data_IF_186549467697
#
_entry.id   IF_186549467697
#
_cell.length_a   1.000
_cell.length_b   1.000
_cell.length_c   1.000
_cell.angle_alpha   90.00
_cell.angle_beta   90.00
_cell.angle_gamma   90.00
#
_symmetry.space_group_name_H-M   'P 1'
#
loop_
_entity.id
_entity.type
_entity.pdbx_description
1 polymer ?
#
# COMPACT_ATOMS: atom_id res chain seq x y z
N UNK A 1 1.84 -39.16 32.17
CA UNK A 1 2.51 -38.11 31.04
C UNK A 1 1.46 -37.73 30.73
N UNK A 2 0.29 -36.79 30.79
CA UNK A 2 -0.19 -35.82 29.42
C UNK A 2 0.41 -34.66 29.58
N UNK A 3 1.02 -34.44 27.87
CA UNK A 3 1.48 -33.36 27.49
C UNK A 3 0.45 -32.42 26.96
N UNK A 4 -0.23 -31.68 27.94
CA UNK A 4 -0.92 -30.77 27.21
C UNK A 4 -0.43 -29.73 25.99
N UNK A 5 -0.20 -29.61 24.89
CA UNK A 5 0.08 -29.03 23.89
C UNK A 5 -1.25 -27.73 24.46
N UNK A 6 -0.60 -26.81 24.72
CA UNK A 6 -0.97 -25.35 24.69
C UNK A 6 -1.44 -25.14 23.58
N UNK A 7 -2.49 -25.08 22.65
CA UNK A 7 -2.21 -24.75 21.24
C UNK A 7 -2.57 -22.47 21.52
N UNK A 8 -1.50 -22.26 21.74
CA UNK A 8 -1.34 -20.54 21.15
C UNK A 8 -2.73 -20.51 20.65
N UNK A 9 -3.97 -19.91 21.19
CA UNK A 9 -4.79 -18.81 20.21
C UNK A 9 -4.30 -17.57 20.03
N UNK A 10 -3.72 -17.78 18.86
CA UNK A 10 -3.33 -16.15 17.74
C UNK A 10 -4.89 -15.33 18.07
N UNK A 11 -4.76 -14.60 19.24
CA UNK A 11 -6.09 -13.60 19.19
C UNK A 11 -5.91 -12.67 18.20
N UNK A 12 -6.61 -12.96 16.30
CA UNK A 12 -6.96 -12.30 15.72
C UNK A 12 -7.33 -10.97 15.87
N UNK A 13 -6.62 -9.82 15.69
CA UNK A 13 -6.68 -8.11 15.84
C UNK A 13 -7.03 -7.29 14.93
N UNK A 14 -8.05 -6.48 15.12
CA UNK A 14 -8.61 -5.63 14.12
C UNK A 14 -8.02 -4.33 14.05
N UNK A 15 -6.54 -3.55 13.61
CA UNK A 15 -5.83 -2.46 13.51
C UNK A 15 -6.36 -1.38 12.50
N UNK A 16 -7.03 -0.62 13.14
CA UNK A 16 -7.40 0.49 12.75
C UNK A 16 -6.15 1.58 12.30
N UNK A 17 -6.13 2.08 10.74
CA UNK A 17 -5.08 2.93 9.89
C UNK A 17 -5.22 4.02 11.28
N UNK A 18 -6.45 4.90 11.52
CA UNK A 18 -6.71 5.84 12.27
C UNK A 18 -5.84 5.93 13.58
N UNK A 19 -5.52 4.32 14.44
CA UNK A 19 -4.88 4.37 15.36
C UNK A 19 -3.28 4.41 15.72
N UNK A 20 -2.59 4.85 14.12
CA UNK A 20 -1.53 4.95 13.53
C UNK A 20 -1.37 6.40 13.73
N UNK A 21 -2.15 7.50 13.73
CA UNK A 21 -2.16 8.67 13.72
C UNK A 21 -2.25 9.18 11.96
N UNK A 22 -2.67 8.05 11.22
CA UNK A 22 -3.50 8.80 10.07
C UNK A 22 -4.13 9.72 9.67
N UNK A 23 -4.37 10.37 8.96
CA UNK A 23 -5.20 11.61 8.90
C UNK A 23 -6.13 11.05 7.52
N UNK A 24 -7.30 11.40 7.56
CA UNK A 24 -8.17 11.17 6.64
C UNK A 24 -8.78 12.38 5.73
N UNK A 25 -9.13 12.08 4.94
CA UNK A 25 -10.01 14.09 3.67
C UNK A 25 -8.53 15.12 3.78
N UNK A 26 -7.43 14.91 4.40
CA UNK A 26 -6.60 16.28 3.80
C UNK A 26 -5.29 15.64 2.77
N UNK A 27 -5.35 16.37 1.74
CA UNK A 27 -4.51 16.35 0.19
C UNK A 27 -3.40 16.71 0.48
N UNK A 28 -2.99 17.87 1.54
CA UNK A 28 -1.80 18.52 2.43
C UNK A 28 -0.82 17.52 1.87
N UNK A 29 0.36 17.76 1.11
CA UNK A 29 1.36 17.03 1.60
C UNK A 29 2.07 16.20 2.70
N UNK A 30 1.91 17.56 3.93
CA UNK A 30 2.39 17.50 5.29
C UNK A 30 1.38 16.36 5.48
N UNK A 31 0.37 16.09 5.67
CA UNK A 31 -0.38 14.90 5.73
C UNK A 31 -0.10 13.23 4.67
N UNK A 32 0.28 13.84 3.34
CA UNK A 32 0.15 12.80 2.64
C UNK A 32 1.83 11.87 3.29
N UNK A 33 2.64 12.85 3.55
CA UNK A 33 4.05 11.98 4.23
C UNK A 33 3.54 11.07 5.71
N UNK A 34 3.02 12.29 6.29
CA UNK A 34 2.46 11.65 7.76
C UNK A 34 1.64 10.23 7.72
N UNK A 35 0.75 10.45 6.76
CA UNK A 35 -0.08 9.50 6.45
C UNK A 35 0.72 7.80 5.67
N UNK A 36 1.78 8.20 4.90
CA UNK A 36 2.85 7.18 4.76
C UNK A 36 3.20 6.43 5.53
N UNK A 37 3.81 7.00 6.83
CA UNK A 37 4.56 6.86 7.50
C UNK A 37 3.33 6.17 8.59
N UNK A 38 2.49 6.38 8.92
CA UNK A 38 1.38 5.66 9.67
C UNK A 38 1.13 4.34 8.91
N UNK A 39 1.07 4.12 7.50
CA UNK A 39 0.45 3.17 6.41
C UNK A 39 1.62 2.27 6.94
N UNK A 40 2.75 2.49 6.67
CA UNK A 40 4.00 1.50 7.02
C UNK A 40 4.28 1.22 8.40
N UNK A 41 4.20 1.92 9.50
CA UNK A 41 4.04 1.08 10.36
C UNK A 41 2.90 0.60 10.71
N UNK A 42 1.60 0.77 10.29
CA UNK A 42 0.57 -0.32 10.43
C UNK A 42 1.02 -1.96 10.07
N UNK A 43 1.48 -1.64 8.61
CA UNK A 43 1.77 -2.69 8.08
C UNK A 43 3.16 -3.52 8.75
N UNK A 44 4.02 -2.90 8.89
CA UNK A 44 5.00 -3.72 10.07
C UNK A 44 4.54 -4.13 11.66
N UNK A 45 3.33 -4.06 12.01
CA UNK A 45 2.80 -3.95 13.31
C UNK A 45 2.24 -5.30 13.37
N UNK A 46 1.52 -5.74 11.75
CA UNK A 46 0.61 -6.85 11.54
C UNK A 46 1.31 -7.94 12.03
N UNK A 47 0.41 -8.79 13.00
CA UNK A 47 1.21 -10.31 13.19
C UNK A 47 0.34 -11.67 12.32
N UNK A 48 0.15 -12.93 12.62
CA UNK A 48 -0.19 -13.69 12.18
C UNK A 48 -1.53 -13.98 12.17
N UNK A 49 -2.78 -13.95 11.44
CA UNK A 49 -4.44 -13.93 11.87
C UNK A 49 -4.81 -12.33 12.01
N UNK A 50 -4.19 -11.40 12.08
CA UNK A 50 -4.58 -10.04 12.04
C UNK A 50 -5.26 -9.24 10.96
N UNK A 51 -6.19 -8.09 11.21
CA UNK A 51 -6.43 -7.35 9.86
C UNK A 51 -6.31 -5.92 10.02
N UNK A 52 -5.37 -5.36 9.07
CA UNK A 52 -5.34 -3.58 8.94
C UNK A 52 -6.64 -3.32 7.75
N UNK A 53 -7.20 -2.53 8.92
CA UNK A 53 -8.82 -2.13 8.76
C UNK A 53 -8.45 -0.33 8.12
N UNK A 54 -8.64 0.25 6.99
CA UNK A 54 -8.03 0.95 6.34
C UNK A 54 -9.72 1.84 6.38
N UNK A 55 -10.18 2.38 6.90
CA UNK A 55 -11.72 3.85 6.69
C UNK A 55 -11.50 4.82 6.34
N UNK A 56 -12.05 5.20 5.15
CA UNK A 56 -12.10 6.72 4.82
C UNK A 56 -11.09 6.81 3.39
N UNK A 57 -10.88 8.41 3.18
CA UNK A 57 -9.81 8.71 2.22
C UNK A 57 -8.88 9.12 2.68
N UNK A 58 -7.72 8.43 2.44
CA UNK A 58 -6.20 8.95 2.81
C UNK A 58 -5.49 9.44 1.46
N UNK A 59 -5.06 10.89 1.65
CA UNK A 59 -4.04 11.39 0.56
C UNK A 59 -2.74 10.53 1.20
N UNK A 60 -1.56 9.58 0.54
CA UNK A 60 -0.73 9.66 0.59
C UNK A 60 0.86 9.76 0.02
N UNK A 61 1.75 9.83 0.20
CA UNK A 61 2.89 9.30 -0.69
C UNK A 61 3.03 7.94 -0.91
N UNK A 62 3.79 7.53 -2.37
CA UNK A 62 4.58 6.14 -2.49
C UNK A 62 5.24 5.90 -1.20
N UNK A 63 6.14 4.75 -1.58
CA UNK A 63 6.72 4.19 -0.63
C UNK A 63 6.24 3.39 0.53
N UNK A 64 4.98 2.71 0.23
CA UNK A 64 4.16 1.73 1.18
C UNK A 64 4.86 0.34 0.87
N UNK A 65 5.71 0.37 2.03
CA UNK A 65 6.68 -1.63 2.02
C UNK A 65 5.73 -2.00 3.03
N UNK A 66 5.60 -3.37 2.43
CA UNK A 66 5.60 -4.86 3.50
C UNK A 66 6.22 -5.39 3.29
N UNK A 67 7.30 -6.12 4.28
CA UNK A 67 8.03 -7.27 4.05
C UNK A 67 7.38 -8.34 5.57
N UNK A 68 7.56 -9.79 4.55
CA UNK A 68 7.54 -11.02 5.36
C UNK A 68 5.99 -11.19 5.97
N UNK A 69 4.76 -10.45 5.68
CA UNK A 69 3.72 -10.90 6.08
C UNK A 69 3.30 -12.19 5.55
N UNK A 70 2.28 -12.63 7.06
CA UNK A 70 2.41 -13.99 6.89
C UNK A 70 0.50 -14.10 7.37
N UNK A 71 -0.14 -14.58 6.60
CA UNK A 71 -1.47 -14.67 7.31
C UNK A 71 -2.39 -13.26 7.74
N UNK A 72 -2.20 -12.31 7.24
CA UNK A 72 -2.76 -10.94 7.54
C UNK A 72 -3.75 -10.96 6.20
N UNK A 73 -4.60 -10.44 6.57
CA UNK A 73 -5.97 -9.19 5.95
C UNK A 73 -5.64 -7.67 5.99
N UNK A 74 -5.50 -7.11 4.24
CA UNK A 74 -5.37 -6.11 4.69
C UNK A 74 -6.90 -5.41 3.92
N UNK A 75 -7.62 -5.13 4.62
CA UNK A 75 -9.06 -4.53 4.46
C UNK A 75 -8.95 -3.27 4.18
N UNK A 76 -9.63 -2.60 2.77
CA UNK A 76 -9.33 -1.35 2.32
C UNK A 76 -11.05 -0.76 1.98
N UNK A 77 -11.68 -0.53 3.10
CA UNK A 77 -13.23 -0.03 3.13
C UNK A 77 -12.93 1.65 2.96
N UNK A 78 -12.33 2.12 1.95
CA UNK A 78 -12.24 3.32 1.53
C UNK A 78 -11.12 3.94 0.68
N UNK A 79 -10.56 4.58 0.12
CA UNK A 79 -9.67 5.40 -0.67
C UNK A 79 -8.44 5.35 -0.20
N UNK A 80 -7.36 4.58 -0.81
CA UNK A 80 -5.72 5.44 -0.95
C UNK A 80 -5.71 6.14 -1.99
N UNK A 81 -4.58 7.46 -1.67
CA UNK A 81 -5.10 8.81 -2.76
C UNK A 81 -3.79 8.81 -3.22
N UNK A 82 -2.70 8.10 -3.80
CA UNK A 82 -1.11 8.46 -4.13
C UNK A 82 -0.89 9.95 -4.34
N UNK A 83 0.20 10.51 -3.99
CA UNK A 83 0.55 11.94 -4.21
C UNK A 83 0.47 12.16 -5.89
N UNK A 84 -0.37 12.68 -6.33
CA UNK A 84 0.37 13.19 -7.95
C UNK A 84 1.53 14.14 -8.08
N UNK A 85 2.53 14.37 -6.58
CA UNK A 85 3.53 14.97 -6.78
C UNK A 85 5.29 14.57 -7.08
N UNK A 86 5.45 14.28 -8.33
CA UNK A 86 6.32 13.18 -9.49
C UNK A 86 7.71 13.47 -8.42
N UNK A 87 7.90 15.27 -7.98
CA UNK A 87 9.09 15.68 -7.91
C UNK A 87 9.72 15.61 -6.38
N UNK A 88 8.65 14.98 -5.41
CA UNK A 88 8.68 14.47 -4.11
C UNK A 88 8.29 13.13 -3.59
N UNK A 89 8.06 12.48 -4.99
CA UNK A 89 7.84 11.19 -4.76
C UNK A 89 9.55 10.37 -4.20
N UNK A 90 9.24 9.27 -3.46
CA UNK A 90 10.01 8.72 -2.34
C UNK A 90 11.08 7.92 -3.64
N UNK A 91 12.44 7.72 -3.47
CA UNK A 91 13.20 7.43 -4.43
C UNK A 91 13.96 6.20 -3.50
N UNK A 92 14.23 4.73 -3.83
CA UNK A 92 15.45 4.07 -3.44
C UNK A 92 16.73 4.85 -3.44
N UNK A 93 17.52 4.83 -1.86
CA UNK A 93 18.68 5.18 -2.03
C UNK A 93 19.65 3.73 -2.34
N UNK A 94 20.84 3.92 -3.16
CA UNK A 94 22.00 3.46 -3.02
C UNK A 94 22.80 3.47 -2.18
N UNK A 95 23.78 1.89 -1.97
CA UNK A 95 25.07 1.83 -0.82
C UNK A 95 25.80 3.26 -0.65
N UNK A 96 25.67 4.20 -2.08
CA UNK A 96 26.91 5.08 -1.84
C UNK A 96 25.83 6.59 -1.84
N UNK A 97 24.55 6.32 -0.98
CA UNK A 97 23.69 7.49 -1.24
C UNK A 97 23.20 8.43 -2.43
N UNK A 98 23.20 7.53 -3.14
CA UNK A 98 22.55 8.36 -4.45
C UNK A 98 21.49 7.76 -4.58
N UNK A 99 20.35 8.75 -4.83
CA UNK A 99 19.23 8.73 -5.63
C UNK A 99 19.14 7.68 -6.36
N UNK A 100 18.55 6.54 -6.04
CA UNK A 100 18.17 5.31 -7.01
C UNK A 100 16.59 5.71 -7.58
N UNK A 101 16.34 4.66 -8.29
CA UNK A 101 14.34 4.37 -8.67
C UNK A 101 13.70 4.90 -8.02
N UNK A 102 11.94 5.29 -8.04
CA UNK A 102 10.95 5.49 -7.50
C UNK A 102 11.00 4.19 -7.00
N UNK A 103 10.34 4.79 -5.77
CA UNK A 103 9.68 3.34 -4.73
C UNK A 103 8.01 3.43 -5.38
N UNK A 104 7.82 1.70 -5.40
CA UNK A 104 6.23 1.88 -5.58
C UNK A 104 5.27 2.48 -5.19
N UNK A 105 3.77 2.91 -5.46
CA UNK A 105 3.25 2.69 -4.92
C UNK A 105 2.61 2.21 -3.13
N UNK A 106 2.64 0.71 -3.67
CA UNK A 106 2.18 -0.16 -2.80
C UNK A 106 3.24 -2.04 -3.18
N UNK A 107 4.05 -2.00 -2.21
CA UNK A 107 5.20 -2.99 -2.60
C UNK A 107 5.21 -3.96 -1.08
N UNK A 108 4.54 -5.40 -1.57
CA UNK A 108 5.09 -6.62 -0.81
C UNK A 108 6.35 -7.28 -0.96
N UNK A 109 6.90 -7.76 -0.01
CA UNK A 109 8.39 -8.48 -0.18
C UNK A 109 7.61 -9.75 0.54
N UNK A 110 7.78 -10.95 -0.29
CA UNK A 110 7.54 -12.63 0.40
C UNK A 110 6.17 -12.47 1.02
N UNK A 111 5.23 -12.16 0.65
CA UNK A 111 3.96 -12.58 1.34
C UNK A 111 3.61 -13.67 1.52
N UNK A 112 2.83 -14.29 2.13
CA UNK A 112 2.70 -15.55 2.78
C UNK A 112 1.36 -15.79 3.24
N UNK A 113 0.28 -15.95 2.16
CA UNK A 113 -1.40 -15.92 2.80
C UNK A 113 -1.59 -14.75 3.03
N UNK A 114 -1.42 -13.90 2.45
CA UNK A 114 -2.18 -12.56 2.38
C UNK A 114 -3.48 -12.10 1.70
N UNK A 115 -4.17 -11.60 1.96
CA UNK A 115 -5.91 -11.38 1.55
C UNK A 115 -6.17 -9.78 1.66
N UNK A 116 -5.98 -9.20 0.24
CA UNK A 116 -6.37 -8.21 0.25
C UNK A 116 -7.81 -7.57 -0.40
N UNK A 117 -8.51 -6.99 0.30
CA UNK A 117 -9.51 -7.03 0.14
C UNK A 117 -10.84 -5.63 0.86
N UNK A 118 -12.16 -6.03 0.10
CA UNK A 118 -12.99 -4.31 0.70
C UNK A 118 -14.14 -5.49 1.23
N UNK A 119 -14.56 -4.94 2.18
CA UNK A 119 -16.40 -5.35 2.90
C UNK A 119 -17.10 -4.61 2.13
N UNK A 120 -16.82 -3.70 1.49
CA UNK A 120 -17.81 -2.41 1.05
C UNK A 120 -17.83 -2.82 -0.82
N UNK A 121 -17.10 -3.66 -1.17
CA UNK A 121 -16.85 -3.71 -2.69
C UNK A 121 -16.19 -2.88 -3.94
N UNK A 122 -16.02 -3.02 -4.73
CA UNK A 122 -15.43 -1.99 -5.72
C UNK A 122 -16.28 -1.19 -6.24
N UNK A 123 -16.12 0.21 -5.89
CA UNK A 123 -16.90 1.43 -6.43
C UNK A 123 -16.05 2.78 -5.55
N UNK A 124 -17.21 3.46 -5.57
CA UNK A 124 -16.67 4.77 -5.10
C UNK A 124 -16.84 5.02 -3.82
N UNK A 125 -17.37 4.01 -3.15
CA UNK A 125 -17.60 4.21 -1.39
C UNK A 125 -17.14 2.87 -0.61
N UNK A 126 -16.49 2.38 -1.89
CA UNK A 126 -15.84 1.02 -1.86
C UNK A 126 -14.18 0.91 -1.30
N UNK A 127 -13.24 -0.12 -1.71
CA UNK A 127 -11.63 -0.45 -1.64
C UNK A 127 -11.24 0.26 -3.14
N UNK A 128 -10.19 1.61 -3.05
CA UNK A 128 -10.05 2.35 -4.23
C UNK A 128 -8.83 2.60 -3.86
N UNK A 129 -7.86 2.16 -4.51
CA UNK A 129 -6.10 2.21 -4.62
C UNK A 129 -6.39 2.99 -6.17
N UNK A 130 -5.57 4.54 -5.82
CA UNK A 130 -6.11 5.57 -6.53
C UNK A 130 -4.42 6.25 -6.42
N UNK A 131 -3.33 5.80 -8.18
CA UNK A 131 -2.35 5.74 -7.92
C UNK A 131 -2.50 7.07 -8.81
N UNK A 132 -3.18 8.63 -9.19
CA UNK A 132 -3.20 9.66 -9.83
C UNK A 132 -2.06 9.80 -10.53
N UNK A 133 -2.38 8.94 -11.72
CA UNK A 133 -1.14 8.12 -12.62
C UNK A 133 -1.50 9.34 -13.66
N UNK A 134 -2.28 10.23 -13.68
CA UNK A 134 -2.08 11.69 -14.75
C UNK A 134 -0.83 12.41 -14.51
N UNK A 135 -0.40 12.70 -13.55
CA UNK A 135 0.69 13.35 -13.27
C UNK A 135 2.13 12.56 -13.67
N UNK A 136 2.53 11.17 -14.18
CA UNK A 136 2.86 10.56 -14.43
C UNK A 136 3.28 10.44 -16.01
N UNK A 137 2.01 10.80 -16.61
CA UNK A 137 1.90 9.84 -17.76
C UNK A 137 2.40 11.36 -18.81
N UNK A 138 2.08 12.64 -17.75
CA UNK A 138 2.12 14.34 -19.16
C UNK A 138 1.07 14.29 -19.62
N UNK A 139 1.29 15.31 -20.28
CA UNK A 139 0.56 15.07 -22.02
C UNK A 139 0.36 13.86 -22.79
N UNK A 140 -0.62 13.42 -22.99
CA UNK A 140 -0.17 12.30 -24.02
C UNK A 140 0.29 12.64 -24.83
N UNK A 141 1.40 11.38 -25.13
CA UNK A 141 2.47 11.36 -25.59
C UNK A 141 3.78 11.97 -25.21
N UNK A 142 3.89 13.03 -24.36
CA UNK A 142 5.12 13.74 -23.82
C UNK A 142 5.48 12.76 -22.65
N UNK A 143 5.04 12.57 -21.58
CA UNK A 143 5.50 11.87 -20.41
C UNK A 143 6.20 10.68 -20.43
N UNK A 144 5.87 10.18 -21.52
CA UNK A 144 6.47 8.87 -21.51
C UNK A 144 8.20 9.34 -22.19
N UNK A 145 8.58 10.40 -22.63
CA UNK A 145 9.98 11.06 -23.18
C UNK A 145 10.42 11.14 -21.83
N UNK A 146 10.11 11.59 -21.06
CA UNK A 146 10.40 12.06 -19.78
C UNK A 146 10.76 11.59 -18.59
N UNK A 147 10.34 10.69 -18.50
CA UNK A 147 9.80 9.57 -17.21
C UNK A 147 10.66 8.22 -17.80
N UNK A 148 10.59 8.11 -18.66
CA UNK A 148 10.04 6.01 -19.28
C UNK A 148 9.90 5.09 -18.56
N UNK A 149 11.22 4.61 -17.70
CA UNK A 149 10.35 3.57 -16.82
C UNK A 149 10.73 3.83 -15.39
N UNK A 150 11.19 4.75 -14.98
CA UNK A 150 11.62 5.56 -13.70
C UNK A 150 9.91 6.85 -13.28
N UNK A 151 9.08 5.33 -13.13
CA UNK A 151 7.62 5.51 -12.43
C UNK A 151 6.93 4.15 -11.43
N UNK A 152 6.24 5.05 -10.83
CA UNK A 152 6.06 3.34 -9.62
C UNK A 152 4.62 2.66 -10.02
N UNK A 153 4.72 1.59 -10.08
CA UNK A 153 3.59 0.36 -10.43
C UNK A 153 2.42 0.85 -9.24
N UNK A 154 1.35 0.64 -9.14
CA UNK A 154 0.53 0.70 -8.30
C UNK A 154 0.44 -0.57 -7.26
N UNK A 155 0.73 -1.48 -7.68
CA UNK A 155 0.94 -2.81 -6.69
C UNK A 155 1.83 -3.36 -6.94
N UNK A 156 2.61 -3.97 -5.89
CA UNK A 156 4.25 -4.82 -6.70
C UNK A 156 4.40 -5.77 -5.36
N UNK A 157 4.82 -7.22 -5.96
CA UNK A 157 4.50 -8.03 -4.98
C UNK A 157 5.75 -8.91 -5.54
N UNK A 158 6.79 -9.13 -4.45
CA UNK A 158 8.26 -9.91 -4.73
C UNK A 158 8.52 -10.93 -4.15
N UNK A 159 8.21 -12.35 -4.70
CA UNK A 159 8.24 -13.28 -4.27
C UNK A 159 6.98 -13.99 -3.59
N UNK A 160 5.75 -13.32 -3.36
CA UNK A 160 4.82 -13.94 -2.78
C UNK A 160 3.95 -15.20 -3.01
N UNK A 161 3.37 -15.91 -2.14
CA UNK A 161 2.43 -16.73 -2.34
C UNK A 161 1.37 -17.24 -1.87
N UNK A 162 0.45 -17.48 -2.37
CA UNK A 162 -1.27 -17.41 -1.65
C UNK A 162 -1.63 -16.13 -1.36
N UNK A 163 -1.51 -15.09 -2.54
CA UNK A 163 -1.98 -13.45 -2.64
C UNK A 163 -3.20 -13.81 -3.16
N UNK A 164 -4.38 -13.46 -2.59
CA UNK A 164 -5.79 -12.85 -2.72
C UNK A 164 -6.03 -11.48 -2.89
N UNK A 165 -6.39 -11.10 -4.59
CA UNK A 165 -6.41 -9.78 -4.24
C UNK A 165 -7.94 -9.83 -5.16
N UNK A 166 -9.38 -9.00 -4.21
CA UNK A 166 -10.01 -8.92 -4.21
C UNK A 166 -10.98 -7.26 -3.74
N UNK A 167 -12.45 -7.37 -4.79
CA UNK A 167 -12.73 -5.84 -3.78
C UNK A 167 -12.34 -4.93 -3.81
N UNK A 168 -11.15 -4.84 -4.44
CA UNK A 168 -10.38 -3.64 -4.77
C UNK A 168 -10.71 -2.92 -5.84
N UNK A 169 -11.23 -1.70 -6.72
CA UNK A 169 -10.47 -1.25 -7.76
C UNK A 169 -9.10 -0.44 -7.62
N UNK A 170 -8.52 -0.88 -8.68
CA UNK A 170 -7.19 -0.18 -8.95
C UNK A 170 -7.18 0.63 -9.51
N UNK A 171 -7.22 1.95 -9.65
CA UNK A 171 -7.58 3.63 -10.40
C UNK A 171 -5.88 4.23 -10.75
N UNK A 172 -6.32 4.35 -11.93
CA UNK A 172 -5.17 5.48 -12.49
C UNK A 172 -3.87 4.74 -12.04
N UNK A 173 -3.32 3.22 -12.32
CA UNK A 173 -1.69 3.23 -12.12
C UNK A 173 -0.53 4.68 -13.22
N UNK A 174 0.15 4.72 -12.22
CA UNK A 174 1.15 5.18 -12.61
C UNK A 174 2.30 4.92 -13.91
N UNK A 175 2.05 3.49 -13.98
CA UNK A 175 2.87 2.42 -14.77
C UNK A 175 1.70 1.30 -14.88
N UNK A 176 1.87 0.48 -14.27
CA UNK A 176 1.55 -0.48 -14.41
C UNK A 176 0.39 -0.73 -13.29
N UNK A 177 -0.52 -1.30 -12.94
CA UNK A 177 -1.56 -1.63 -12.03
C UNK A 177 -0.94 -3.00 -11.03
N UNK A 178 -0.75 -4.06 -11.61
CA UNK A 178 -0.66 -4.98 -10.83
C UNK A 178 1.27 -5.58 -11.61
N UNK A 179 2.15 -6.54 -10.74
CA UNK A 179 2.30 -7.76 -11.06
C UNK A 179 3.08 -7.80 -10.08
#
# INVERSE_FOLDING_TARGET
>A
ENLYVQKMSSSTSVLNLADFGAQPQDSSRATEARNAVAINEALGSLRPGDTLLIRGVYHTNGGLVAHNLTDVTIQLDGRLVFSSSTWHWPRAIDDGGKKGRVLECLHFYNPVNVTLTSSLGRGADGGVLDGSGAAWWGVPFVGYLIHVEDRPRLLHVTNGTQILLENWLLLDPPYWATM
#
